data_IF_767138074604
#
_entry.id   IF_767138074604
#
_cell.length_a   1.000
_cell.length_b   1.000
_cell.length_c   1.000
_cell.angle_alpha   90.00
_cell.angle_beta   90.00
_cell.angle_gamma   90.00
#
_symmetry.space_group_name_H-M   'P 1'
#
loop_
_entity.id
_entity.type
_entity.pdbx_description
1 polymer ?
#
# COMPACT_ATOMS: atom_id res chain seq x y z
N UNK A 1 4.33 6.74 -21.37
CA UNK A 1 4.05 5.53 -20.82
C UNK A 1 2.55 4.76 -20.56
N UNK A 2 2.20 3.25 -21.07
CA UNK A 2 0.91 3.11 -20.95
C UNK A 2 0.21 2.50 -19.36
N UNK A 3 -0.29 2.06 -18.96
CA UNK A 3 -1.11 1.89 -17.86
C UNK A 3 -0.70 0.61 -17.54
N UNK A 4 -0.56 -0.26 -18.72
CA UNK A 4 0.06 -1.80 -18.80
C UNK A 4 1.90 -1.70 -18.85
N UNK A 5 1.86 -0.46 -18.85
CA UNK A 5 3.81 -0.29 -19.08
C UNK A 5 3.98 -0.27 -17.43
N UNK A 6 3.12 0.48 -17.15
CA UNK A 6 3.57 1.27 -15.73
C UNK A 6 2.86 0.20 -14.34
N UNK A 7 1.76 -1.45 -14.61
CA UNK A 7 1.96 -2.21 -14.62
C UNK A 7 2.79 -3.79 -13.99
N UNK A 8 3.54 -3.71 -15.26
CA UNK A 8 4.55 -4.69 -15.57
C UNK A 8 5.80 -3.65 -14.84
N UNK A 9 5.63 -2.80 -15.01
CA UNK A 9 7.33 -2.01 -13.93
C UNK A 9 6.96 -2.46 -12.35
N UNK A 10 5.62 -2.32 -12.06
CA UNK A 10 5.61 -2.75 -10.72
C UNK A 10 5.41 -4.32 -10.42
N UNK A 11 4.80 -4.98 -11.60
CA UNK A 11 5.17 -6.37 -10.87
C UNK A 11 6.19 -7.01 -11.13
N UNK A 12 7.55 -6.22 -11.65
CA UNK A 12 8.80 -6.67 -11.99
C UNK A 12 9.75 -6.13 -10.41
N UNK A 13 9.18 -5.25 -10.08
CA UNK A 13 10.16 -5.23 -8.48
C UNK A 13 10.38 -5.62 -7.55
N UNK A 14 10.64 -6.01 -6.94
CA UNK A 14 11.30 -6.77 -5.91
C UNK A 14 10.35 -6.88 -4.54
N UNK A 15 10.02 -7.48 -3.53
CA UNK A 15 8.82 -7.60 -2.43
C UNK A 15 9.50 -6.43 -1.21
N UNK A 16 10.57 -5.83 -1.48
CA UNK A 16 10.71 -4.68 -0.75
C UNK A 16 10.40 -3.11 -1.40
N UNK A 17 10.49 -3.34 -2.35
CA UNK A 17 10.23 -1.83 -3.43
C UNK A 17 8.30 -1.70 -3.78
N UNK A 18 7.99 -3.12 -4.13
CA UNK A 18 6.73 -3.47 -4.13
C UNK A 18 6.18 -2.58 -2.65
N UNK A 19 6.78 -3.23 -1.53
CA UNK A 19 6.46 -2.65 -0.25
C UNK A 19 6.51 -1.54 0.09
N UNK A 20 7.36 -0.48 -0.24
CA UNK A 20 7.16 1.24 -0.32
C UNK A 20 6.73 1.67 -1.25
N UNK A 21 6.67 0.99 -2.26
CA UNK A 21 5.82 1.66 -3.16
C UNK A 21 4.07 1.89 -2.35
N UNK A 22 3.93 1.40 -2.22
CA UNK A 22 2.34 0.66 -1.07
C UNK A 22 2.07 1.38 0.09
N UNK A 23 3.27 1.81 0.62
CA UNK A 23 3.40 2.07 1.80
C UNK A 23 3.89 3.29 1.82
N UNK A 24 4.66 4.04 0.86
CA UNK A 24 5.23 5.19 1.07
C UNK A 24 5.20 6.44 0.21
N UNK A 25 4.46 5.50 -0.78
CA UNK A 25 4.36 6.59 -2.08
C UNK A 25 2.40 6.50 -2.54
N UNK A 26 2.01 5.58 -2.86
CA UNK A 26 0.67 5.44 -2.78
C UNK A 26 0.19 6.19 -2.01
N UNK A 27 -0.05 6.22 -0.53
CA UNK A 27 -0.74 7.70 0.44
C UNK A 27 -0.30 8.80 0.15
N UNK A 28 0.79 9.42 -0.85
CA UNK A 28 0.85 10.57 -1.00
C UNK A 28 0.01 11.10 -2.31
N UNK A 29 -0.33 9.99 -3.47
CA UNK A 29 -1.25 10.04 -4.55
C UNK A 29 -2.34 10.63 -3.82
N UNK A 30 -3.07 9.64 -2.93
CA UNK A 30 -4.28 9.48 -2.87
C UNK A 30 -5.34 10.83 -2.79
N UNK A 31 -4.97 11.63 -2.33
CA UNK A 31 -5.71 12.79 -2.46
C UNK A 31 -6.07 13.55 -3.71
N UNK A 32 -5.21 13.03 -4.90
CA UNK A 32 -5.61 13.04 -6.00
C UNK A 32 -6.11 12.12 -7.10
N UNK A 33 -6.54 10.67 -6.36
CA UNK A 33 -6.98 9.90 -6.62
C UNK A 33 -8.60 9.85 -6.47
N UNK A 34 -8.75 9.88 -5.42
CA UNK A 34 -9.49 9.61 -4.51
C UNK A 34 -10.53 11.48 -4.68
N UNK A 35 -11.13 11.21 -5.29
CA UNK A 35 -12.47 12.71 -4.79
C UNK A 35 -13.31 12.95 -3.79
N UNK A 36 -13.25 11.25 -3.43
CA UNK A 36 -14.21 11.40 -1.95
C UNK A 36 -13.87 10.36 -0.95
N UNK A 37 -13.54 11.14 0.32
CA UNK A 37 -13.13 10.88 2.02
C UNK A 37 -13.17 9.42 2.09
N UNK A 38 -14.17 8.49 1.89
CA UNK A 38 -14.35 6.96 1.56
C UNK A 38 -13.93 6.51 0.53
N UNK A 39 -12.94 7.02 -0.48
CA UNK A 39 -11.92 6.68 -1.30
C UNK A 39 -10.74 6.15 -0.74
N UNK A 40 -10.03 7.23 0.51
CA UNK A 40 -9.33 7.55 0.97
C UNK A 40 -8.93 6.37 2.00
N UNK A 41 -10.57 6.06 2.69
CA UNK A 41 -10.39 4.99 3.91
C UNK A 41 -10.42 3.98 3.25
N UNK A 42 -11.05 3.83 2.32
CA UNK A 42 -10.69 2.18 1.41
C UNK A 42 -9.23 2.04 1.21
N UNK A 43 -8.68 2.74 0.69
CA UNK A 43 -7.41 2.19 0.37
C UNK A 43 -6.56 2.15 1.59
N UNK A 44 -6.88 3.10 2.65
CA UNK A 44 -5.82 3.14 3.46
C UNK A 44 -5.92 1.42 4.34
N UNK A 45 -6.97 0.88 4.43
CA UNK A 45 -7.69 -0.16 4.73
C UNK A 45 -6.79 -1.33 4.54
N UNK A 46 -6.80 -0.74 3.11
CA UNK A 46 -5.99 -1.55 2.46
C UNK A 46 -4.38 -2.15 2.71
N UNK A 47 -3.92 -0.91 2.85
CA UNK A 47 -2.40 -0.43 3.15
C UNK A 47 -2.23 -1.21 4.61
N UNK A 48 -3.09 -0.59 5.36
CA UNK A 48 -2.96 -0.95 6.94
C UNK A 48 -3.09 -2.38 7.04
N UNK A 49 -3.81 -3.16 6.41
CA UNK A 49 -4.38 -4.55 6.65
C UNK A 49 -2.53 -5.91 6.15
N UNK A 50 -2.08 -5.10 5.36
CA UNK A 50 -0.94 -5.74 4.72
C UNK A 50 0.62 -5.10 5.78
N UNK A 51 0.49 -3.86 6.35
CA UNK A 51 1.26 -3.10 7.34
C UNK A 51 1.54 -3.67 8.55
N UNK A 52 -0.14 -3.80 9.21
CA UNK A 52 -0.16 -4.53 10.63
C UNK A 52 -0.39 -6.04 10.45
N UNK A 53 -0.76 -6.55 9.85
CA UNK A 53 -0.08 -8.15 9.40
C UNK A 53 1.32 -8.88 10.36
N UNK A 54 2.33 -8.50 9.89
CA UNK A 54 3.07 -7.49 10.80
C UNK A 54 3.84 -7.63 11.66
N UNK A 55 3.14 -6.68 11.91
CA UNK A 55 2.98 -6.15 13.65
C UNK A 55 2.50 -7.08 14.33
N UNK A 56 0.74 -7.39 14.41
CA UNK A 56 0.63 -8.02 15.05
C UNK A 56 1.25 -9.54 15.75
N UNK A 57 1.73 -10.39 15.10
CA UNK A 57 2.32 -11.47 15.25
C UNK A 57 3.85 -11.29 15.83
N UNK A 58 4.37 -9.83 16.05
CA UNK A 58 5.23 -9.62 16.48
C UNK A 58 5.08 -9.31 18.34
N UNK A 59 3.93 -8.62 18.37
CA UNK A 59 3.29 -8.43 20.06
C UNK A 59 2.67 -9.06 20.98
N UNK A 60 1.94 -10.14 20.23
CA UNK A 60 1.35 -11.07 20.88
C UNK A 60 2.12 -12.24 21.61
N UNK A 61 3.72 -12.01 21.33
CA UNK A 61 4.31 -13.02 22.14
C UNK A 61 4.67 -12.95 23.39
N UNK A 62 4.02 -11.57 24.51
CA UNK A 62 4.13 -11.11 25.78
C UNK A 62 3.63 -10.41 26.56
N UNK A 63 2.39 -10.33 26.82
CA UNK A 63 2.62 -10.78 28.33
C UNK A 63 1.22 -12.18 28.81
#
# INVERSE_FOLDING_TARGET
MSFEDIKSLIMTLDAGDQKRLITEIVPQVWGKACDDPSCACKLKELVDRDIVRPYDETFMGGI
#
